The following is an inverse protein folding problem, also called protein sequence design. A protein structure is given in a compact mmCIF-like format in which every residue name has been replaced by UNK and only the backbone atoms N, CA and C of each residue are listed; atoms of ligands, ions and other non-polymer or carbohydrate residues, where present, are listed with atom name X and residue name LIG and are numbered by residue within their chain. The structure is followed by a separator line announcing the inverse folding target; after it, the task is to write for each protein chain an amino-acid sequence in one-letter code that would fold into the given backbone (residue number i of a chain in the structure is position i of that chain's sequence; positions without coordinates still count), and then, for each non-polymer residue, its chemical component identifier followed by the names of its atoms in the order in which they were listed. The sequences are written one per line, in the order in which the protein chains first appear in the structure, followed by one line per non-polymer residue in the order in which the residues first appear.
data_IF_024978345613
#
_entry.id   IF_024978345613
#
_cell.length_a   1.000
_cell.length_b   1.000
_cell.length_c   1.000
_cell.angle_alpha   90.00
_cell.angle_beta   90.00
_cell.angle_gamma   90.00
#
_symmetry.space_group_name_H-M   'P 1'
#
loop_
_entity.id
_entity.type
_entity.pdbx_description
1 polymer ?
#
# COMPACT_ATOMS: atom_id res chain seq x y z
N UNK A 1 14.37 -11.22 3.31
CA UNK A 1 13.39 -10.89 1.99
C UNK A 1 13.82 -10.35 0.71
N UNK A 2 13.51 -11.10 -0.27
CA UNK A 2 13.77 -10.64 -1.66
C UNK A 2 12.46 -9.11 -2.10
N UNK A 3 12.96 -8.59 -3.17
CA UNK A 3 12.61 -7.85 -3.38
C UNK A 3 11.05 -7.93 -4.20
N UNK A 4 11.02 -9.27 -4.57
CA UNK A 4 9.71 -9.44 -5.62
C UNK A 4 8.66 -9.90 -4.12
N UNK A 5 9.11 -10.36 -2.86
CA UNK A 5 8.44 -10.65 -1.93
C UNK A 5 8.16 -9.43 -1.26
N UNK A 6 8.92 -8.29 -1.26
CA UNK A 6 8.57 -6.94 -0.26
C UNK A 6 7.51 -6.28 -1.52
N UNK A 7 7.61 -6.52 -3.00
CA UNK A 7 6.77 -5.57 -4.05
C UNK A 7 5.00 -6.52 -3.78
N UNK A 8 5.36 -8.08 -3.44
CA UNK A 8 3.84 -8.41 -3.19
C UNK A 8 3.43 -8.24 -1.75
N UNK A 9 4.32 -7.57 -0.81
CA UNK A 9 3.46 -6.95 0.15
C UNK A 9 3.29 -5.79 -0.03
N UNK A 10 3.92 -5.09 -0.38
CA UNK A 10 3.51 -3.68 -0.89
C UNK A 10 2.22 -3.49 -1.51
N UNK A 11 1.71 -4.29 -2.70
CA UNK A 11 0.72 -4.78 -3.11
C UNK A 11 -0.44 -5.05 -2.03
N UNK A 12 -0.49 -5.77 -1.30
CA UNK A 12 -1.22 -6.44 -0.21
C UNK A 12 -1.81 -5.24 0.62
N UNK A 13 -0.64 -4.75 0.99
CA UNK A 13 -1.19 -2.95 2.26
C UNK A 13 -1.97 -2.33 0.62
N UNK A 14 -1.19 -1.76 -0.43
CA UNK A 14 -1.61 -0.71 -0.99
C UNK A 14 -3.43 -1.07 -1.09
N UNK A 15 -3.40 -2.18 -1.74
CA UNK A 15 -5.52 -3.08 -2.01
C UNK A 15 -5.80 -3.02 -0.95
N UNK A 16 -5.54 -3.21 0.46
CA UNK A 16 -5.93 -3.18 1.50
C UNK A 16 -6.52 -1.77 2.14
N UNK A 17 -5.30 -0.50 1.63
CA UNK A 17 -5.75 0.39 2.21
C UNK A 17 -6.84 1.10 1.21
N UNK A 18 -6.45 0.61 -0.32
CA UNK A 18 -8.18 1.18 -0.80
C UNK A 18 -9.20 0.85 -1.09
N UNK A 19 -9.02 -0.87 -0.14
CA UNK A 19 -10.17 -1.48 -0.05
C UNK A 19 -11.12 -0.48 1.29
N UNK A 20 -10.01 -0.78 2.34
CA UNK A 20 -10.97 0.31 3.27
C UNK A 20 -11.60 1.84 3.02
N UNK A 21 -10.71 2.39 2.17
CA UNK A 21 -11.01 3.58 1.43
C UNK A 21 -12.38 3.61 0.62
N UNK A 22 -12.51 2.92 0.12
CA UNK A 22 -14.17 2.75 -0.82
C UNK A 22 -14.85 1.97 -0.10
N UNK A 23 -14.79 0.74 0.65
CA UNK A 23 -15.81 0.06 1.71
C UNK A 23 -16.24 0.63 2.80
N UNK A 24 -15.17 1.23 3.59
CA UNK A 24 -15.75 1.32 4.90
C UNK A 24 -15.21 3.44 5.21
N UNK A 25 -15.56 3.67 3.61
CA UNK A 25 -15.42 5.35 3.36
C UNK A 25 -14.53 6.19 4.59
N UNK A 26 -13.12 5.29 5.21
CA UNK A 26 -12.31 5.71 6.09
C UNK A 26 -11.39 4.96 5.43
N UNK A 27 -10.05 5.66 5.33
CA UNK A 27 -8.63 5.42 4.76
C UNK A 27 -8.17 4.97 6.39
N UNK A 28 -7.58 3.30 6.33
CA UNK A 28 -6.93 2.85 6.90
C UNK A 28 -5.37 3.05 7.61
N UNK A 29 -5.07 4.21 6.44
CA UNK A 29 -3.61 4.57 6.85
C UNK A 29 -3.89 6.35 5.99
N UNK A 30 -2.71 7.31 6.76
CA UNK A 30 -2.39 8.52 6.19
C UNK A 30 -2.29 8.17 4.65
N UNK A 31 -2.52 9.46 3.90
CA UNK A 31 -2.05 9.86 2.85
C UNK A 31 -0.53 9.84 2.41
N UNK A 32 0.10 10.26 3.10
CA UNK A 32 1.87 10.20 3.57
C UNK A 32 1.92 8.72 3.25
N UNK A 33 1.46 8.11 4.06
CA UNK A 33 2.13 6.23 4.31
C UNK A 33 1.44 5.97 2.93
N UNK A 34 0.87 6.18 2.56
CA UNK A 34 -0.19 5.76 1.02
C UNK A 34 0.97 5.89 0.00
N UNK A 35 1.16 6.90 -0.20
CA UNK A 35 2.23 7.79 -0.85
C UNK A 35 3.49 6.89 -0.67
N UNK A 36 4.25 6.86 0.66
CA UNK A 36 5.54 6.11 0.86
C UNK A 36 5.19 4.65 0.28
N UNK A 37 4.21 4.06 0.18
CA UNK A 37 3.97 3.05 0.03
C UNK A 37 3.99 2.50 -1.23
N UNK A 38 3.68 3.14 -2.24
CA UNK A 38 3.76 3.67 -3.93
C UNK A 38 4.50 4.01 -3.91
N UNK A 39 5.85 4.90 -3.50
CA UNK A 39 7.11 5.27 -4.12
C UNK A 39 8.00 4.01 -3.67
N UNK A 40 7.90 3.06 -2.40
CA UNK A 40 8.64 1.89 -2.44
C UNK A 40 8.37 0.62 -3.14
N UNK A 41 6.97 0.83 -3.67
CA UNK A 41 6.98 0.09 -4.44
C UNK A 41 7.12 -0.13 -5.83
N UNK A 42 7.52 1.39 -6.38
CA UNK A 42 8.23 2.26 -7.61
C UNK A 42 9.70 1.66 -7.47
N UNK A 43 9.93 2.00 -6.76
CA UNK A 43 11.89 1.81 -6.31
C UNK A 43 12.21 0.44 -6.16
N UNK A 44 11.66 -0.66 -5.97
CA UNK A 44 11.56 -1.89 -6.26
C UNK A 44 11.83 -2.73 -7.72
#
# INVERSE_FOLDING_TARGET
MSPAERAAELRRLIDRANIAYYVHDAPEIPDAEYDRLFRELRDI
#
